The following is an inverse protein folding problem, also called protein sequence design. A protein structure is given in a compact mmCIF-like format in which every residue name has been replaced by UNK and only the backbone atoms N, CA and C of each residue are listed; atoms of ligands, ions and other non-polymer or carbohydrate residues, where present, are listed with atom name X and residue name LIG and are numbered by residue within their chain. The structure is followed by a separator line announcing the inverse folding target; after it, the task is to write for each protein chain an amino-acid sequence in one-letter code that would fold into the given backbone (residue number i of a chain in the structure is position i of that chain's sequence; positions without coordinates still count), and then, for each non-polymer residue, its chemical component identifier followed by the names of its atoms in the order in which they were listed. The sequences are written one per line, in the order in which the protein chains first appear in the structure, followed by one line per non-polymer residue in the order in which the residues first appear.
data_IF_142215820406
#
_entry.id   IF_142215820406
#
_cell.length_a   1.000
_cell.length_b   1.000
_cell.length_c   1.000
_cell.angle_alpha   90.00
_cell.angle_beta   90.00
_cell.angle_gamma   90.00
#
_symmetry.space_group_name_H-M   'P 1'
#
loop_
_entity.id
_entity.type
_entity.pdbx_description
1 polymer ?
#
# COMPACT_ATOMS: atom_id res chain seq x y z
N UNK A 1 -1.43 13.36 -8.28
CA UNK A 1 -1.51 11.94 -7.94
C UNK A 1 -0.41 10.76 -7.94
N UNK A 2 -0.61 9.52 -7.10
CA UNK A 2 0.55 8.47 -6.51
C UNK A 2 0.69 7.29 -7.59
N UNK A 3 0.60 7.02 -7.99
CA UNK A 3 0.79 5.37 -9.01
C UNK A 3 1.19 4.32 -8.00
N UNK A 4 0.52 3.09 -7.17
CA UNK A 4 1.09 2.02 -7.25
C UNK A 4 1.13 0.99 -8.41
N UNK A 5 2.34 0.63 -8.70
CA UNK A 5 2.42 -0.12 -9.59
C UNK A 5 2.87 -1.14 -9.16
N UNK A 6 3.48 -2.78 -9.37
CA UNK A 6 4.28 -3.73 -9.27
C UNK A 6 5.14 -4.43 -10.67
N UNK A 7 5.82 -4.39 -10.70
CA UNK A 7 6.48 -5.80 -11.91
C UNK A 7 5.67 -7.02 -11.65
N UNK A 8 5.07 -7.38 -13.07
CA UNK A 8 4.51 -8.99 -13.23
C UNK A 8 5.80 -9.76 -14.03
N UNK A 9 6.22 -8.97 -14.91
CA UNK A 9 7.45 -10.07 -15.89
C UNK A 9 8.35 -8.59 -15.88
N UNK A 10 9.74 -9.00 -16.37
CA UNK A 10 10.85 -8.16 -17.13
C UNK A 10 10.40 -6.57 -17.41
N UNK A 11 10.09 -6.79 -18.40
CA UNK A 11 9.02 -5.52 -19.51
C UNK A 11 7.44 -5.34 -19.19
N UNK A 12 7.10 -6.62 -17.71
CA UNK A 12 5.56 -5.77 -17.97
C UNK A 12 5.04 -5.00 -16.18
N UNK A 13 4.76 -4.24 -16.74
CA UNK A 13 4.18 -3.28 -14.84
C UNK A 13 2.67 -3.19 -15.06
N UNK A 14 2.43 -3.65 -14.10
CA UNK A 14 0.92 -3.34 -13.37
C UNK A 14 0.67 -2.66 -12.74
N UNK A 15 -0.61 -1.48 -13.22
CA UNK A 15 -0.92 -0.74 -11.95
C UNK A 15 -1.82 -1.39 -11.13
N UNK A 16 -1.72 -1.14 -10.12
CA UNK A 16 -2.69 -1.82 -8.64
C UNK A 16 -3.41 -0.58 -8.30
N UNK A 17 -3.02 0.51 -7.87
CA UNK A 17 -3.71 1.62 -7.48
C UNK A 17 -3.21 3.00 -8.09
N UNK A 18 -4.38 4.17 -7.80
CA UNK A 18 -4.08 5.15 -8.12
C UNK A 18 -3.98 5.78 -7.11
N UNK A 19 -3.35 6.59 -5.92
CA UNK A 19 -3.65 7.12 -4.97
C UNK A 19 -4.38 8.81 -5.20
N UNK A 20 -5.06 9.21 -4.75
CA UNK A 20 -5.54 10.38 -4.13
C UNK A 20 -5.18 11.26 -3.07
N UNK A 21 -5.71 12.30 -3.01
CA UNK A 21 -5.46 12.96 -1.76
C UNK A 21 -6.12 12.71 -0.67
N UNK A 22 -5.53 12.32 0.50
CA UNK A 22 -6.22 11.34 2.09
C UNK A 22 -5.73 10.06 1.70
N UNK A 23 -5.73 9.95 0.68
CA UNK A 23 -5.06 8.09 0.06
C UNK A 23 -3.55 7.60 1.50
N UNK A 24 -3.69 6.54 1.60
CA UNK A 24 -2.36 6.23 2.34
C UNK A 24 -1.78 4.83 1.57
N UNK A 25 -0.62 4.41 1.96
CA UNK A 25 0.38 3.30 1.65
C UNK A 25 1.08 2.94 2.58
N UNK A 26 1.63 1.70 2.41
CA UNK A 26 2.66 0.77 3.28
C UNK A 26 2.16 0.38 4.62
N UNK A 27 0.70 -0.23 4.89
CA UNK A 27 -0.04 -0.70 5.74
C UNK A 27 0.24 -2.09 5.50
N UNK A 28 0.39 -2.54 4.27
CA UNK A 28 0.13 -4.09 4.31
C UNK A 28 1.32 -5.09 5.08
N UNK A 29 2.94 -4.47 4.87
CA UNK A 29 3.72 -4.98 5.65
C UNK A 29 3.73 -5.37 6.90
N UNK A 30 2.91 -4.33 8.02
CA UNK A 30 2.48 -3.77 9.08
C UNK A 30 1.69 -5.13 9.28
N UNK A 31 0.76 -5.56 8.84
CA UNK A 31 -0.46 -6.77 9.04
C UNK A 31 -0.10 -7.63 8.59
N UNK A 32 0.74 -8.32 7.25
CA UNK A 32 0.78 -9.34 6.70
C UNK A 32 1.98 -9.63 6.76
N UNK A 33 2.95 -9.14 7.71
CA UNK A 33 4.26 -8.96 7.25
C UNK A 33 5.01 -9.79 5.61
N UNK A 34 4.74 -9.09 5.00
CA UNK A 34 5.06 -9.15 3.35
C UNK A 34 6.17 -7.82 3.07
N UNK A 35 7.00 -9.02 2.38
CA UNK A 35 8.16 -7.53 1.46
C UNK A 35 7.25 -6.80 0.60
N UNK A 36 7.54 -5.27 0.91
CA UNK A 36 7.04 -4.26 -0.23
C UNK A 36 7.99 -4.60 -1.77
N UNK A 37 7.09 -5.12 -2.64
CA UNK A 37 7.29 -5.63 -3.92
C UNK A 37 6.70 -4.14 -4.70
N UNK A 38 6.04 -3.26 -4.81
CA UNK A 38 5.54 -1.86 -5.08
C UNK A 38 6.26 -0.78 -4.99
N UNK A 39 6.02 -0.83 -6.52
CA UNK A 39 6.75 1.00 -7.07
C UNK A 39 5.86 1.97 -6.93
N UNK A 40 6.30 2.87 -6.07
CA UNK A 40 5.47 4.58 -6.09
C UNK A 40 6.08 5.42 -7.18
N UNK A 41 5.41 6.03 -8.06
CA UNK A 41 5.16 6.82 -8.55
C UNK A 41 4.78 8.16 -8.85
N UNK A 42 4.97 9.49 -8.25
CA UNK A 42 4.43 10.82 -8.49
C UNK A 42 4.08 11.34 -9.86
N UNK A 43 2.75 11.02 -10.35
CA UNK A 43 2.20 11.88 -11.59
C UNK A 43 2.52 13.21 -11.25
N UNK A 44 2.39 14.06 -10.43
CA UNK A 44 2.62 15.61 -10.09
C UNK A 44 3.19 15.76 -9.12
N UNK A 45 3.27 17.14 -8.95
CA UNK A 45 3.58 17.40 -7.27
C UNK A 45 2.77 17.20 -6.50
N UNK A 46 3.47 16.40 -5.57
CA UNK A 46 3.01 15.86 -4.05
C UNK A 46 3.48 15.99 -3.04
N UNK A 47 2.74 16.58 -2.11
CA UNK A 47 3.54 16.30 -0.60
C UNK A 47 2.62 15.18 0.20
N UNK A 48 3.51 14.65 1.01
CA UNK A 48 3.26 13.38 1.55
C UNK A 48 3.67 13.21 2.87
N UNK A 49 2.99 12.93 3.86
CA UNK A 49 3.13 13.16 5.55
C UNK A 49 3.55 11.75 5.15
N UNK A 50 4.57 11.14 5.94
CA UNK A 50 5.41 10.11 6.69
C UNK A 50 5.56 9.78 8.08
N UNK A 51 5.37 8.39 7.97
CA UNK A 51 5.36 8.08 9.36
C UNK A 51 5.78 7.04 9.52
N UNK A 52 6.40 6.78 10.79
CA UNK A 52 7.61 5.42 11.21
C UNK A 52 6.42 3.97 11.54
N UNK A 53 6.82 2.72 11.25
CA UNK A 53 5.93 1.71 11.95
C UNK A 53 5.66 1.58 13.24
N UNK A 54 6.39 1.94 14.33
CA UNK A 54 5.83 2.25 15.68
C UNK A 54 4.65 3.24 15.73
N UNK A 55 5.02 4.32 15.53
CA UNK A 55 4.23 5.11 15.60
C UNK A 55 2.81 4.71 14.94
N UNK A 56 2.79 4.68 13.74
CA UNK A 56 1.30 3.77 12.82
C UNK A 56 0.36 2.93 13.86
N UNK A 57 1.63 1.93 14.26
CA UNK A 57 0.68 0.83 15.06
C UNK A 57 0.41 1.15 16.60
N UNK A 58 0.86 2.13 17.51
CA UNK A 58 0.37 2.26 18.14
C UNK A 58 -0.58 3.41 18.37
N UNK A 59 -1.15 4.00 16.64
CA UNK A 59 -2.37 4.90 16.19
C UNK A 59 -3.47 3.71 15.96
N UNK A 60 -3.01 2.83 15.37
CA UNK A 60 -3.96 2.05 14.94
C UNK A 60 -4.45 0.93 15.62
N UNK A 61 -3.84 0.98 16.98
CA UNK A 61 -3.84 -0.20 18.06
C UNK A 61 -5.77 -0.09 18.12
N UNK A 62 -6.21 1.19 18.75
CA UNK A 62 -7.26 0.88 18.84
C UNK A 62 -8.77 0.48 18.32
N UNK A 63 -8.26 0.75 16.81
CA UNK A 63 -8.84 0.14 15.62
C UNK A 63 -8.45 -0.81 14.92
N UNK A 64 -7.12 -1.70 15.19
CA UNK A 64 -6.51 -2.81 14.48
C UNK A 64 -7.34 -3.46 13.29
N UNK A 65 -8.47 -3.82 14.32
CA UNK A 65 -8.72 -4.91 13.46
C UNK A 65 -10.21 -4.50 12.13
N UNK A 66 -10.50 -3.11 12.62
CA UNK A 66 -11.09 -2.42 11.35
C UNK A 66 -10.13 -2.47 10.33
N UNK A 67 -9.40 -1.70 10.68
CA UNK A 67 -8.32 -1.51 10.02
C UNK A 67 -7.73 -2.82 8.70
N UNK A 68 -7.75 -3.63 9.55
CA UNK A 68 -6.79 -5.09 8.89
C UNK A 68 -7.54 -5.42 8.23
N UNK A 69 -9.08 -5.58 8.46
CA UNK A 69 -10.12 -5.97 7.05
C UNK A 69 -10.17 -5.07 5.89
N UNK A 70 -9.78 -3.56 6.47
CA UNK A 70 -9.66 -2.56 4.85
C UNK A 70 -8.70 -3.86 4.20
N UNK A 71 -7.32 -3.13 4.78
CA UNK A 71 -6.29 -4.16 4.35
C UNK A 71 -5.81 -5.28 3.19
N UNK A 72 -6.92 -6.05 3.99
CA UNK A 72 -7.27 -7.38 3.81
C UNK A 72 -7.40 -7.71 2.17
N UNK A 73 -8.51 -6.89 1.89
CA UNK A 73 -9.08 -6.84 0.69
C UNK A 73 -8.53 -6.29 -0.80
N UNK A 74 -7.35 -5.44 -0.08
CA UNK A 74 -6.26 -5.09 -0.83
C UNK A 74 -5.20 -6.25 -0.80
N UNK A 75 -5.03 -6.74 0.12
CA UNK A 75 -3.91 -7.61 0.28
C UNK A 75 -4.57 -8.86 -0.63
N UNK A 76 -5.33 -9.29 -0.84
CA UNK A 76 -6.44 -10.60 -1.70
C UNK A 76 -5.98 -9.53 -3.11
N UNK A 77 -6.22 -8.46 -3.56
CA UNK A 77 -5.79 -8.26 -4.83
C UNK A 77 -4.57 -8.15 -5.66
N UNK A 78 -3.40 -7.84 -4.92
CA UNK A 78 -2.64 -7.78 -5.25
C UNK A 78 -1.62 -9.51 -4.96
N UNK A 79 -2.37 -10.05 -4.30
CA UNK A 79 -2.05 -12.07 -4.59
C UNK A 79 -2.71 -12.34 -5.83
N UNK A 80 -3.80 -11.75 -6.17
CA UNK A 80 -4.80 -12.30 -7.47
C UNK A 80 -3.83 -12.11 -9.02
N UNK A 81 -2.92 -10.59 -8.32
CA UNK A 81 -2.55 -10.29 -9.85
C UNK A 81 -0.48 -10.93 -9.99
N UNK A 82 -0.58 -11.78 -9.11
CA UNK A 82 0.41 -12.49 -9.26
C UNK A 82 0.37 -14.28 -9.43
N UNK A 83 -0.45 -14.23 -9.86
CA UNK A 83 -1.33 -15.45 -10.72
C UNK A 83 -1.16 -15.79 -11.82
#
# INVERSE_FOLDING_TARGET
QVVVSKKSSPDQEVVLKILGEGDYFGALPIFFNIPSHVALKARDQVTCMMMDRQTFQGMVAPEIKSIERITQAYYEFIHSVEK
#
